data_IF_834081074792
#
_entry.id   IF_834081074792
#
_cell.length_a   1.000
_cell.length_b   1.000
_cell.length_c   1.000
_cell.angle_alpha   90.00
_cell.angle_beta   90.00
_cell.angle_gamma   90.00
#
_symmetry.space_group_name_H-M   'P 1'
#
loop_
_entity.id
_entity.type
_entity.pdbx_description
1 polymer ?
#
# COMPACT_ATOMS: atom_id res chain seq x y z
N UNK A 1 5.93 23.25 13.45
CA UNK A 1 5.71 21.69 14.51
C UNK A 1 6.77 20.71 14.10
N UNK A 2 7.82 20.11 14.93
CA UNK A 2 8.63 19.20 14.37
C UNK A 2 8.16 17.95 14.42
N UNK A 3 7.55 17.03 13.40
CA UNK A 3 7.47 16.11 13.59
C UNK A 3 8.43 15.28 13.45
N UNK A 4 8.32 13.78 14.08
CA UNK A 4 9.83 13.21 14.01
C UNK A 4 9.16 11.61 13.48
N UNK A 5 10.21 11.51 12.47
CA UNK A 5 9.51 10.19 12.02
C UNK A 5 10.03 8.59 12.32
N UNK A 6 9.01 7.60 12.86
CA UNK A 6 9.39 6.69 12.98
C UNK A 6 10.40 5.83 12.28
N UNK A 7 11.09 4.84 13.24
CA UNK A 7 12.22 4.44 13.00
C UNK A 7 11.88 3.14 11.72
N UNK A 8 11.10 2.66 12.12
CA UNK A 8 10.67 1.39 11.16
C UNK A 8 9.99 1.86 10.13
N UNK A 9 10.16 3.14 9.65
CA UNK A 9 9.87 3.56 8.50
C UNK A 9 10.64 3.19 6.98
N UNK A 10 9.64 2.88 6.15
CA UNK A 10 8.58 2.68 5.75
C UNK A 10 7.69 1.31 6.74
N UNK A 11 6.23 1.91 6.96
CA UNK A 11 5.73 1.22 7.80
C UNK A 11 4.84 -0.16 6.81
N UNK A 12 4.78 0.19 5.72
CA UNK A 12 4.43 -0.69 4.41
C UNK A 12 5.06 -0.71 3.19
N UNK A 13 5.28 -1.94 3.14
CA UNK A 13 6.05 -1.73 2.22
C UNK A 13 5.77 -2.90 0.66
N UNK A 14 6.04 -2.93 -1.09
CA UNK A 14 5.18 -3.96 -2.03
C UNK A 14 5.61 -5.05 -1.41
N UNK A 15 4.82 -5.58 -1.88
CA UNK A 15 4.83 -7.49 -1.64
C UNK A 15 5.22 -8.62 -3.20
N UNK A 16 6.02 -8.15 -3.68
CA UNK A 16 6.54 -9.10 -4.61
C UNK A 16 5.66 -10.53 -5.03
N UNK A 17 5.46 -10.99 -4.66
CA UNK A 17 4.32 -12.16 -3.67
C UNK A 17 3.13 -11.70 -3.96
N UNK A 18 2.81 -10.62 -4.16
CA UNK A 18 1.28 -10.27 -4.04
C UNK A 18 0.91 -9.23 -5.40
N UNK A 19 0.08 -9.98 -6.64
CA UNK A 19 0.75 -9.18 -8.01
C UNK A 19 -0.45 -8.05 -7.59
N UNK A 20 -0.90 -7.55 -6.92
CA UNK A 20 -2.33 -6.70 -6.57
C UNK A 20 -1.05 -5.45 -6.39
N UNK A 21 -0.36 -5.27 -5.22
CA UNK A 21 0.61 -5.06 -4.57
C UNK A 21 1.93 -4.85 -5.05
N UNK A 22 2.68 -5.65 -5.73
CA UNK A 22 3.98 -5.94 -6.49
C UNK A 22 4.65 -4.77 -6.15
N UNK A 23 4.81 -3.85 -6.76
CA UNK A 23 5.14 -2.70 -7.38
C UNK A 23 4.86 -1.51 -6.11
N UNK A 24 3.99 -0.85 -6.14
CA UNK A 24 4.06 -0.03 -4.73
C UNK A 24 3.00 0.62 -3.94
N UNK A 25 2.89 0.59 -2.70
CA UNK A 25 2.58 0.76 -1.62
C UNK A 25 2.06 2.16 -1.56
N UNK A 26 1.20 3.39 -1.26
CA UNK A 26 1.18 4.44 -0.79
C UNK A 26 0.21 4.86 -1.08
N UNK A 27 0.13 6.73 -0.30
CA UNK A 27 -1.21 7.40 -0.46
C UNK A 27 -2.25 6.32 1.01
N UNK A 28 -2.08 6.00 1.98
CA UNK A 28 -3.18 5.91 3.06
C UNK A 28 -3.89 6.61 3.66
N UNK A 29 -5.09 6.25 3.58
CA UNK A 29 -5.84 6.87 4.69
C UNK A 29 -6.44 5.80 6.24
N UNK A 30 -6.27 6.36 6.87
CA UNK A 30 -6.53 5.70 8.30
C UNK A 30 -7.21 6.35 9.20
N UNK A 31 -7.93 5.07 10.08
CA UNK A 31 -9.25 5.34 11.00
C UNK A 31 -8.74 5.17 12.69
N UNK A 32 -9.16 5.32 13.11
CA UNK A 32 -9.31 4.40 14.53
C UNK A 32 -10.52 4.63 14.75
N UNK A 33 -10.68 2.83 15.07
CA UNK A 33 -11.89 2.23 14.99
C UNK A 33 -11.60 0.78 16.51
N UNK A 34 -12.72 1.39 17.22
CA UNK A 34 -12.13 0.00 18.26
C UNK A 34 -11.07 -0.23 18.99
N UNK A 35 -10.43 0.96 19.15
CA UNK A 35 -8.82 0.69 19.74
C UNK A 35 -8.13 0.02 18.95
N UNK A 36 -7.89 0.18 17.28
CA UNK A 36 -7.51 -0.28 16.68
C UNK A 36 -6.75 0.87 15.71
N UNK A 37 -5.94 1.11 15.07
CA UNK A 37 -5.90 2.10 13.71
C UNK A 37 -5.90 0.87 12.76
N UNK A 38 -7.05 1.37 11.77
CA UNK A 38 -7.15 0.43 10.14
C UNK A 38 -6.68 1.32 9.05
N UNK A 39 -5.74 0.86 8.09
CA UNK A 39 -4.96 1.32 7.39
C UNK A 39 -5.82 1.07 5.93
N UNK A 40 -6.30 2.13 5.00
CA UNK A 40 -6.33 1.56 3.66
C UNK A 40 -5.77 2.23 2.68
N UNK A 41 -4.72 1.75 2.06
CA UNK A 41 -4.09 2.11 1.44
C UNK A 41 -3.94 1.51 -0.16
N UNK A 42 -3.08 2.87 -1.23
CA UNK A 42 -3.37 2.48 -2.93
C UNK A 42 -2.13 1.56 -2.89
N UNK A 43 -2.14 0.10 -3.88
CA UNK A 43 -1.37 -0.37 -4.40
C UNK A 43 -1.41 0.09 -5.76
N UNK A 44 -0.15 -0.07 -6.37
CA UNK A 44 0.10 -0.73 -7.71
C UNK A 44 0.40 -1.68 -7.94
N UNK A 45 -0.27 -2.93 -8.80
CA UNK A 45 0.03 -4.06 -9.21
C UNK A 45 0.92 -4.49 -10.43
N UNK A 46 1.81 -5.64 -10.62
CA UNK A 46 2.89 -6.08 -11.72
C UNK A 46 1.91 -6.50 -12.56
N UNK A 47 2.16 -5.39 -13.50
CA UNK A 47 1.66 -5.68 -15.03
C UNK A 47 2.20 -6.90 -15.66
N UNK A 48 2.27 -7.88 -15.12
CA UNK A 48 1.93 -8.98 -16.00
C UNK A 48 1.66 -8.97 -17.82
N UNK A 49 2.51 -9.68 -18.42
CA UNK A 49 2.21 -9.13 -20.03
C UNK A 49 0.65 -9.09 -20.26
N UNK A 50 0.02 -7.73 -20.85
CA UNK A 50 -1.51 -7.59 -21.10
C UNK A 50 -2.47 -9.02 -21.95
N UNK A 51 -3.09 -9.30 -20.97
CA UNK A 51 -4.23 -9.87 -21.78
C UNK A 51 -4.76 -9.19 -21.79
N UNK A 52 -5.22 -8.55 -23.12
CA UNK A 52 -5.93 -7.75 -23.43
C UNK A 52 -7.22 -7.94 -22.91
N UNK A 53 -7.76 -6.65 -21.44
CA UNK A 53 -8.89 -7.32 -21.66
C UNK A 53 -9.70 -6.64 -22.52
N UNK A 54 -9.99 -7.16 -23.44
CA UNK A 54 -11.42 -7.14 -24.65
C UNK A 54 -12.33 -6.11 -23.87
N UNK A 55 -12.75 -5.02 -24.03
CA UNK A 55 -13.82 -4.84 -23.64
C UNK A 55 -14.83 -5.03 -25.07
#
# INVERSE_FOLDING_TARGET
MKLTRHERNPILGPDPTSRWEAVNVFNPAVIHHRGLFHMWYRARASTGSAESATR
#
